data_IF_070115515272
#
_entry.id   IF_070115515272
#
_cell.length_a   1.000
_cell.length_b   1.000
_cell.length_c   1.000
_cell.angle_alpha   90.00
_cell.angle_beta   90.00
_cell.angle_gamma   90.00
#
_symmetry.space_group_name_H-M   'P 1'
#
loop_
_entity.id
_entity.type
_entity.pdbx_description
1 polymer ?
#
# COMPACT_ATOMS: atom_id res chain seq x y z
N UNK A 1 2.84 -5.30 -13.87
CA UNK A 1 2.04 -5.50 -12.39
C UNK A 1 2.54 -6.75 -11.93
N UNK A 2 2.58 -5.90 -10.39
CA UNK A 2 3.16 -7.35 -9.60
C UNK A 2 2.58 -7.80 -8.77
N UNK A 3 1.95 -8.94 -8.06
CA UNK A 3 1.41 -9.62 -7.16
C UNK A 3 2.08 -10.33 -6.36
N UNK A 4 2.22 -10.07 -5.09
CA UNK A 4 2.99 -11.36 -4.43
C UNK A 4 2.19 -11.68 -3.37
N UNK A 5 2.23 -12.78 -2.59
CA UNK A 5 1.08 -13.39 -1.90
C UNK A 5 1.98 -13.11 -0.23
N UNK A 6 1.37 -12.78 0.64
CA UNK A 6 1.79 -12.62 1.90
C UNK A 6 0.34 -12.62 3.02
N UNK A 7 0.77 -13.68 3.91
CA UNK A 7 -0.53 -13.54 4.54
C UNK A 7 -0.72 -12.74 5.68
N UNK A 8 -2.02 -11.78 6.12
CA UNK A 8 -2.00 -10.49 7.21
C UNK A 8 -2.59 -11.49 8.33
N UNK A 9 -1.96 -12.34 9.63
CA UNK A 9 -2.70 -13.07 10.10
C UNK A 9 -2.44 -12.85 11.52
N UNK A 10 -2.13 -11.85 12.28
CA UNK A 10 -1.67 -11.02 13.92
C UNK A 10 -1.17 -10.02 13.54
N UNK A 11 -1.65 -9.06 14.91
CA UNK A 11 -1.00 -7.90 15.12
C UNK A 11 0.47 -7.62 14.48
N UNK A 12 1.31 -8.40 14.35
CA UNK A 12 2.91 -8.18 14.56
C UNK A 12 3.02 -8.32 12.85
N UNK A 13 1.99 -8.75 12.13
CA UNK A 13 2.61 -9.06 10.68
C UNK A 13 2.51 -7.41 9.96
N UNK A 14 3.56 -7.64 9.29
CA UNK A 14 4.19 -6.97 8.67
C UNK A 14 4.84 -6.61 6.94
N UNK A 15 4.33 -6.26 6.07
CA UNK A 15 4.59 -6.49 4.75
C UNK A 15 5.49 -5.19 4.44
N UNK A 16 6.89 -5.63 4.21
CA UNK A 16 8.49 -4.29 3.51
C UNK A 16 8.46 -4.92 2.35
N UNK A 17 8.69 -3.86 1.57
CA UNK A 17 9.23 -3.69 0.51
C UNK A 17 9.78 -2.59 -0.20
N UNK A 18 10.63 -2.52 -1.09
CA UNK A 18 11.48 -1.64 -1.57
C UNK A 18 11.69 -1.68 -2.81
N UNK A 19 11.47 -0.01 -3.28
CA UNK A 19 11.70 -0.15 -5.08
C UNK A 19 12.30 0.88 -5.24
N UNK A 20 12.71 1.03 -6.44
CA UNK A 20 12.60 2.53 -6.92
C UNK A 20 11.78 3.02 -8.19
N UNK A 21 11.46 4.24 -7.90
CA UNK A 21 10.45 4.39 -8.90
C UNK A 21 11.14 4.98 -10.35
N UNK A 22 10.87 4.71 -11.32
CA UNK A 22 11.26 4.65 -12.40
C UNK A 22 11.08 6.02 -13.33
N UNK A 23 11.63 6.85 -14.63
CA UNK A 23 10.82 7.89 -15.36
C UNK A 23 9.50 7.49 -16.23
N UNK A 24 8.60 7.78 -16.13
CA UNK A 24 7.50 7.70 -16.61
C UNK A 24 6.13 8.86 -17.05
N UNK A 25 5.49 8.93 -18.04
CA UNK A 25 4.42 10.00 -18.33
C UNK A 25 3.59 9.99 -16.90
N UNK A 26 3.09 8.90 -16.29
CA UNK A 26 2.13 8.63 -14.88
C UNK A 26 3.14 9.11 -13.95
N UNK A 27 4.37 8.85 -13.64
CA UNK A 27 5.15 9.11 -12.15
C UNK A 27 3.88 8.54 -11.34
N UNK A 28 3.95 7.59 -11.46
CA UNK A 28 2.92 6.88 -10.19
C UNK A 28 2.66 5.99 -9.79
N UNK A 29 2.62 4.96 -8.68
CA UNK A 29 2.45 4.09 -8.40
C UNK A 29 1.24 3.17 -7.36
N UNK A 30 0.94 2.37 -7.49
CA UNK A 30 -0.02 1.93 -6.55
C UNK A 30 0.20 0.67 -5.59
N UNK A 31 -0.25 0.42 -4.82
CA UNK A 31 0.03 -0.64 -3.53
C UNK A 31 -1.27 -0.54 -3.12
N UNK A 32 -1.58 -2.54 -3.13
CA UNK A 32 -2.50 -2.92 -2.57
C UNK A 32 -2.73 -4.19 -1.43
N UNK A 33 -3.42 -3.75 -0.66
CA UNK A 33 -3.36 -5.23 0.04
C UNK A 33 -4.46 -6.05 -0.09
N UNK A 34 -4.66 -7.16 -0.85
CA UNK A 34 -6.24 -8.03 -1.13
C UNK A 34 -6.05 -8.70 -0.38
N UNK A 35 -7.70 -9.70 -0.83
CA UNK A 35 -8.06 -10.69 -0.15
C UNK A 35 -7.47 -11.53 -1.04
N UNK A 36 -8.36 -11.92 -2.14
CA UNK A 36 -8.09 -12.59 -3.23
C UNK A 36 -7.65 -12.11 -4.81
N UNK A 37 -6.82 -12.01 -5.16
CA UNK A 37 -5.93 -11.85 -6.40
C UNK A 37 -6.91 -12.76 -7.92
N UNK A 38 -7.35 -13.67 -7.67
CA UNK A 38 -7.88 -14.78 -8.42
C UNK A 38 -9.47 -14.51 -8.88
N UNK A 39 -10.34 -13.51 -7.50
CA UNK A 39 -11.70 -13.35 -7.64
C UNK A 39 -11.43 -12.24 -8.24
N UNK A 40 -12.88 -12.11 -9.41
CA UNK A 40 -13.00 -10.38 -9.79
C UNK A 40 -13.91 -9.45 -8.97
N UNK A 41 -14.54 -9.70 -7.53
CA UNK A 41 -14.54 -9.17 -7.09
C UNK A 41 -13.93 -8.71 -5.40
N UNK A 42 -12.35 -8.85 -5.78
CA UNK A 42 -11.30 -8.60 -4.40
C UNK A 42 -11.75 -7.62 -3.59
N UNK A 43 -11.40 -7.94 -2.38
CA UNK A 43 -11.46 -6.72 -1.31
C UNK A 43 -9.84 -5.89 -1.10
N UNK A 44 -10.19 -4.56 -0.60
CA UNK A 44 -9.38 -3.98 -0.77
C UNK A 44 -8.89 -3.63 0.26
N UNK A 45 -8.23 -4.08 1.48
CA UNK A 45 -8.19 -3.65 2.88
C UNK A 45 -7.70 -2.35 2.74
N UNK A 46 -6.53 -1.83 2.01
CA UNK A 46 -6.03 -0.96 2.10
C UNK A 46 -4.98 -0.65 0.62
N UNK A 47 -5.42 0.66 -0.70
CA UNK A 47 -5.01 0.95 -1.37
C UNK A 47 -4.43 2.30 -0.88
N UNK A 48 -2.75 2.21 -1.67
CA UNK A 48 -2.32 3.91 -1.41
C UNK A 48 -1.93 3.67 -3.05
N UNK A 49 -1.93 5.10 -3.44
CA UNK A 49 -1.66 5.33 -4.78
C UNK A 49 -0.94 6.86 -4.28
N UNK A 50 0.65 6.93 -4.56
CA UNK A 50 1.71 7.59 -4.58
C UNK A 50 1.73 8.45 -5.91
N UNK A 51 1.49 9.77 -6.31
CA UNK A 51 1.54 10.25 -6.91
C UNK A 51 2.60 11.41 -6.98
N UNK A 52 4.05 11.31 -7.85
CA UNK A 52 5.07 12.03 -7.73
C UNK A 52 4.54 13.35 -8.44
N UNK A 53 3.85 13.52 -9.32
CA UNK A 53 3.38 14.61 -10.07
C UNK A 53 2.72 15.64 -9.01
N UNK A 54 1.74 14.88 -8.35
CA UNK A 54 0.78 15.89 -7.59
C UNK A 54 1.33 15.57 -5.76
N UNK A 55 2.57 15.42 -5.59
CA UNK A 55 3.02 14.94 -4.36
C UNK A 55 1.95 14.74 -3.28
N UNK A 56 0.92 13.25 -3.91
CA UNK A 56 0.10 13.05 -3.14
C UNK A 56 -0.10 11.46 -2.89
N UNK A 57 -0.05 11.18 -1.39
CA UNK A 57 -0.10 9.97 -1.32
C UNK A 57 -1.57 9.65 -1.11
N UNK A 58 -2.35 8.77 -1.80
CA UNK A 58 -4.28 8.52 -1.68
C UNK A 58 -4.50 7.24 -0.97
N UNK A 59 -5.30 7.64 -0.10
CA UNK A 59 -5.13 5.98 0.58
C UNK A 59 -6.95 5.81 0.58
N UNK A 60 -7.17 4.64 0.64
CA UNK A 60 -8.38 3.99 0.19
C UNK A 60 -8.98 2.53 0.42
N UNK A 61 -10.08 1.89 0.45
CA UNK A 61 -10.38 1.10 0.76
C UNK A 61 -11.74 0.60 -0.14
N UNK A 62 -11.86 -0.81 -0.82
CA UNK A 62 -12.93 -0.84 -1.53
C UNK A 62 -13.26 -2.38 -0.45
N UNK A 63 -14.34 -2.50 0.22
CA UNK A 63 -15.33 -3.16 0.87
C UNK A 63 -16.25 -3.98 0.16
N UNK A 64 -16.73 -4.84 0.06
CA UNK A 64 -17.79 -5.58 -1.04
C UNK A 64 -18.15 -4.35 -2.18
N UNK A 65 -17.37 -4.79 -2.95
CA UNK A 65 -17.18 -3.39 -4.10
C UNK A 65 -17.41 -2.31 -4.17
N UNK A 66 -17.34 -1.96 -3.30
CA UNK A 66 -17.83 -0.12 -3.12
C UNK A 66 -16.03 0.55 -2.24
N UNK A 67 -16.05 1.77 -2.94
CA UNK A 67 -14.71 2.63 -2.50
C UNK A 67 -15.41 3.48 -1.29
N UNK A 68 -14.50 3.18 -0.38
CA UNK A 68 -15.02 4.26 0.79
C UNK A 68 -14.27 5.85 0.55
N UNK A 69 -14.47 6.69 1.61
CA UNK A 69 -13.85 8.11 1.49
C UNK A 69 -12.09 8.06 1.22
N UNK A 70 -11.54 9.01 0.13
CA UNK A 70 -10.24 8.91 0.22
C UNK A 70 -9.48 9.77 1.57
N UNK A 71 -8.67 9.01 2.07
CA UNK A 71 -7.53 9.91 3.18
C UNK A 71 -6.19 10.56 2.27
N UNK A 72 -5.90 11.53 2.56
CA UNK A 72 -5.02 12.35 2.10
C UNK A 72 -3.82 12.85 2.72
N UNK A 73 -4.49 13.11 3.92
CA UNK A 73 -3.19 13.71 4.94
C UNK A 73 -1.44 13.45 5.04
N UNK A 74 -0.73 13.90 4.63
CA UNK A 74 0.62 13.43 5.35
C UNK A 74 1.65 14.63 5.29
N UNK A 75 2.42 14.22 6.99
CA UNK A 75 3.24 15.24 7.31
C UNK A 75 3.83 16.20 6.58
N UNK A 76 4.92 14.49 5.37
CA UNK A 76 5.54 15.51 4.32
C UNK A 76 5.42 13.75 3.07
N UNK A 77 6.13 14.57 2.17
CA UNK A 77 5.84 13.85 0.86
C UNK A 77 7.64 13.14 0.91
N UNK A 78 7.38 11.51 1.22
CA UNK A 78 8.76 10.77 1.44
C UNK A 78 9.58 10.78 0.48
N UNK A 79 8.78 10.38 -0.85
CA UNK A 79 9.57 10.11 -2.15
C UNK A 79 10.37 10.96 -2.95
N UNK A 80 11.13 10.53 -3.38
CA UNK A 80 12.14 11.03 -4.83
C UNK A 80 12.38 10.58 -6.07
N UNK A 81 12.23 11.41 -6.95
CA UNK A 81 12.21 10.27 -8.52
C UNK A 81 13.39 9.79 -8.39
N UNK A 82 13.36 8.58 -8.84
CA UNK A 82 14.76 7.43 -9.24
C UNK A 82 15.22 7.71 -8.29
N UNK A 83 14.88 7.54 -6.89
CA UNK A 83 15.30 6.54 -5.55
C UNK A 83 15.04 5.78 -4.72
N UNK A 84 15.93 5.19 -4.13
CA UNK A 84 15.27 3.73 -3.75
C UNK A 84 14.76 4.34 -2.21
N UNK A 85 13.64 3.48 -2.01
CA UNK A 85 12.34 3.63 -0.43
C UNK A 85 12.81 2.39 -0.10
N UNK A 86 11.94 2.75 1.19
CA UNK A 86 11.57 1.11 1.72
C UNK A 86 10.53 1.80 2.51
N UNK A 87 9.28 0.52 2.31
CA UNK A 87 7.91 1.11 2.60
C UNK A 87 7.79 -0.58 3.52
N UNK A 88 7.24 0.53 4.54
CA UNK A 88 6.91 -1.19 5.75
C UNK A 88 5.17 -0.51 6.09
N UNK A 89 4.41 -1.52 6.04
CA UNK A 89 2.71 -1.44 6.22
C UNK A 89 2.33 -2.70 7.33
N UNK A 90 2.22 -2.07 8.82
CA UNK A 90 2.40 -2.81 10.02
C UNK A 90 1.02 -2.82 10.42
N UNK A 91 0.59 -4.15 10.87
CA UNK A 91 -0.91 -4.20 11.04
C UNK A 91 -0.89 -4.66 12.82
N UNK A 92 -1.55 -3.30 12.88
CA UNK A 92 -1.62 -3.05 14.52
C UNK A 92 -2.95 -3.35 15.01
N UNK A 93 -3.55 -2.99 16.36
CA UNK A 93 -4.87 -3.42 16.74
C UNK A 93 -5.81 -2.83 15.78
N UNK A 94 -6.31 -1.78 15.49
CA UNK A 94 -7.19 -1.38 14.82
C UNK A 94 -6.64 -0.50 13.54
N UNK A 95 -5.60 -0.82 12.93
CA UNK A 95 -5.60 0.51 12.10
C UNK A 95 -4.09 -0.31 11.23
N UNK A 96 -3.73 -0.13 10.43
CA UNK A 96 -2.28 0.03 9.27
C UNK A 96 -1.59 0.83 9.98
N UNK A 97 -0.36 1.06 10.11
CA UNK A 97 0.86 1.91 9.99
C UNK A 97 1.82 1.87 9.02
N UNK A 98 1.74 2.76 8.23
CA UNK A 98 2.89 3.07 7.40
C UNK A 98 3.99 3.71 7.65
N UNK A 99 5.51 3.46 7.19
CA UNK A 99 6.34 4.11 7.31
C UNK A 99 7.04 4.06 6.30
N UNK A 100 7.91 5.02 5.78
CA UNK A 100 8.89 5.00 4.56
C UNK A 100 9.76 5.16 5.48
N UNK A 101 11.02 4.71 4.79
CA UNK A 101 12.97 4.94 5.12
C UNK A 101 12.22 5.21 6.73
N UNK A 102 11.66 3.97 7.40
CA UNK A 102 11.59 4.06 8.79
C UNK A 102 11.40 5.85 9.74
N UNK A 103 10.30 6.52 8.69
CA UNK A 103 9.25 7.52 9.61
C UNK A 103 8.09 7.30 8.92
N UNK A 104 6.90 7.15 10.05
CA UNK A 104 5.75 7.35 10.14
C UNK A 104 5.32 8.50 9.03
N UNK A 105 4.39 7.64 8.11
CA UNK A 105 3.73 8.29 6.94
C UNK A 105 2.54 8.29 7.04
N UNK A 106 1.83 7.71 7.37
CA UNK A 106 0.28 7.41 7.97
C UNK A 106 -0.36 6.17 8.97
N UNK A 107 -1.17 6.49 9.42
CA UNK A 107 -1.85 5.60 10.29
C UNK A 107 -3.27 5.24 9.17
N UNK A 108 -3.98 4.11 9.08
CA UNK A 108 -5.22 4.05 8.55
C UNK A 108 -5.84 2.89 8.96
N UNK A 109 -7.24 3.24 9.43
CA UNK A 109 -7.97 2.63 10.46
C UNK A 109 -8.93 1.44 9.63
N UNK A 110 -8.98 0.53 10.05
CA UNK A 110 -9.53 -1.39 9.21
C UNK A 110 -11.02 -0.53 8.89
N UNK A 111 -11.19 -0.42 7.75
CA UNK A 111 -12.84 -0.78 7.20
C UNK A 111 -13.37 -1.97 7.02
N UNK A 112 -12.00 -3.24 6.36
CA UNK A 112 -12.64 -4.38 6.84
C UNK A 112 -11.98 -4.57 7.17
N UNK A 113 -12.88 -5.74 8.14
CA UNK A 113 -12.49 -6.32 9.57
C UNK A 113 -11.83 -7.93 9.50
N UNK A 114 -11.48 -8.52 8.52
CA UNK A 114 -11.43 -10.04 8.43
C UNK A 114 -9.50 -9.91 7.80
N UNK A 115 -8.97 -9.19 8.31
CA UNK A 115 -7.74 -8.70 8.38
C UNK A 115 -6.59 -10.01 7.76
N UNK A 116 -7.05 -10.85 8.41
CA UNK A 116 -6.64 -12.24 8.31
C UNK A 116 -6.54 -12.64 6.50
N UNK A 117 -7.83 -12.35 5.71
CA UNK A 117 -7.81 -12.47 4.61
C UNK A 117 -7.60 -11.57 3.47
N UNK A 118 -6.39 -10.77 3.92
CA UNK A 118 -5.74 -9.93 3.01
C UNK A 118 -4.68 -10.59 2.87
N UNK A 119 -4.55 -11.31 2.00
CA UNK A 119 -3.47 -12.48 1.62
C UNK A 119 -2.63 -12.43 0.29
N UNK A 120 -2.38 -10.47 -0.48
CA UNK A 120 -1.76 -10.51 -1.12
C UNK A 120 -1.32 -8.98 -1.55
N UNK A 121 -0.03 -8.73 -1.98
CA UNK A 121 0.66 -7.20 -1.91
C UNK A 121 0.77 -7.24 -3.55
N UNK A 122 -0.35 -6.06 -3.62
CA UNK A 122 -0.62 -6.06 -5.44
C UNK A 122 0.48 -4.80 -5.38
N UNK A 123 1.34 -4.58 -6.37
CA UNK A 123 1.90 -3.34 -6.47
C UNK A 123 2.11 -3.08 -7.81
N UNK A 124 1.44 -1.66 -8.32
CA UNK A 124 1.36 -1.36 -9.92
C UNK A 124 2.13 -0.49 -9.97
N UNK A 125 2.91 -0.08 -11.37
CA UNK A 125 3.22 1.39 -11.74
C UNK A 125 4.60 1.34 -12.03
N UNK A 126 5.11 2.81 -12.00
CA UNK A 126 6.37 2.84 -12.44
C UNK A 126 7.65 2.63 -11.37
N UNK A 127 7.39 1.62 -11.00
CA UNK A 127 8.64 1.74 -10.49
C UNK A 127 9.52 -0.07 -10.70
N UNK A 128 10.58 -0.11 -9.89
CA UNK A 128 11.54 -1.61 -10.18
C UNK A 128 11.57 -1.78 -8.60
N UNK A 129 10.91 -2.87 -8.50
CA UNK A 129 10.91 -3.43 -6.85
C UNK A 129 12.31 -4.68 -6.64
N UNK A 130 13.03 -3.99 -6.12
CA UNK A 130 13.78 -4.58 -5.60
C UNK A 130 13.91 -5.50 -4.03
N UNK A 131 12.86 -6.06 -3.22
CA UNK A 131 12.88 -6.53 -2.72
C UNK A 131 11.24 -6.79 -1.67
N UNK A 132 10.70 -8.01 -1.66
CA UNK A 132 10.26 -8.32 -0.67
C UNK A 132 10.10 -9.16 0.47
N UNK A 133 9.49 -8.72 1.09
CA UNK A 133 10.11 -9.54 3.27
C UNK A 133 8.56 -10.36 3.19
#
# INVERSE_FOLDING_TARGET
MEIIKKTLHSLSSTAIWEGTQLPSYTECFVISLISNPLETETDIGLEVTVSFRDRSVVRNAKVSGKWGKEEKNIPYFPFTAMQHFKMEILCEHQQFRVQVDGQQLFDFTYRFQQIHKLTALKIIGDLRLTKVV
#
